data_IF_665871268368
#
_entry.id   IF_665871268368
#
_cell.length_a   1.000
_cell.length_b   1.000
_cell.length_c   1.000
_cell.angle_alpha   90.00
_cell.angle_beta   90.00
_cell.angle_gamma   90.00
#
_symmetry.space_group_name_H-M   'P 1'
#
loop_
_entity.id
_entity.type
_entity.pdbx_description
1 polymer ?
#
# COMPACT_ATOMS: atom_id res chain seq x y z
N UNK A 1 -7.54 7.65 -0.45
CA UNK A 1 -8.46 6.80 -0.41
C UNK A 1 -9.54 7.89 0.06
N UNK A 2 -10.46 8.33 -0.35
CA UNK A 2 -12.47 8.90 -0.02
C UNK A 2 -13.20 8.75 -0.44
N UNK A 3 -14.29 8.72 0.30
CA UNK A 3 -15.35 8.75 -0.40
C UNK A 3 -15.98 10.00 -1.53
N UNK A 4 -16.08 9.40 -2.74
CA UNK A 4 -16.85 10.59 -3.69
C UNK A 4 -18.18 10.64 -3.33
N UNK A 5 -18.00 12.13 -2.63
CA UNK A 5 -19.38 12.38 -2.05
C UNK A 5 -20.55 12.70 -2.91
N UNK A 6 -19.77 12.89 -4.20
CA UNK A 6 -20.95 13.80 -5.26
C UNK A 6 -20.59 13.23 -6.96
N UNK A 7 -20.97 13.27 -7.65
CA UNK A 7 -20.74 12.77 -9.20
C UNK A 7 -19.83 13.51 -10.10
N UNK A 8 -19.62 14.82 -9.31
CA UNK A 8 -18.13 15.70 -9.51
C UNK A 8 -17.28 15.67 -9.01
N UNK A 9 -15.85 15.50 -8.49
CA UNK A 9 -14.49 15.61 -8.09
C UNK A 9 -14.01 17.07 -8.64
N UNK A 10 -13.65 17.69 -7.77
CA UNK A 10 -12.79 19.11 -8.09
C UNK A 10 -11.78 19.15 -7.36
N UNK A 11 -10.96 19.53 -8.19
CA UNK A 11 -8.86 19.84 -7.80
C UNK A 11 -8.71 20.83 -7.67
N UNK A 12 -8.42 21.79 -6.93
CA UNK A 12 -7.51 23.06 -7.07
C UNK A 12 -5.86 22.62 -6.78
N UNK A 13 -5.93 23.70 -7.61
CA UNK A 13 -4.35 23.97 -7.32
C UNK A 13 -4.16 25.41 -7.20
N UNK A 14 -3.45 25.83 -5.60
CA UNK A 14 -3.50 26.81 -5.36
C UNK A 14 -1.73 27.25 -4.79
N UNK A 15 -1.49 28.36 -4.91
CA UNK A 15 -0.40 28.82 -4.49
C UNK A 15 -0.35 29.75 -2.94
N UNK A 16 0.58 29.76 -1.99
CA UNK A 16 0.55 30.36 -1.26
C UNK A 16 1.97 31.20 -0.97
N UNK A 17 2.43 31.32 0.40
CA UNK A 17 3.25 32.63 0.53
C UNK A 17 4.87 32.14 0.06
N UNK A 18 4.96 30.75 -0.10
CA UNK A 18 6.13 30.04 -0.50
C UNK A 18 6.58 29.52 -1.48
N UNK A 19 5.30 30.01 -2.38
CA UNK A 19 5.27 29.60 -3.86
C UNK A 19 5.75 30.76 -4.64
N UNK A 20 7.03 30.42 -5.00
CA UNK A 20 7.69 31.53 -5.69
C UNK A 20 7.69 31.80 -7.79
N UNK A 21 7.19 30.20 -8.33
CA UNK A 21 6.83 30.38 -9.39
C UNK A 21 5.32 29.42 -9.63
N UNK A 22 4.68 29.72 -10.92
CA UNK A 22 3.48 29.14 -11.09
C UNK A 22 3.32 27.58 -10.76
N UNK A 23 2.22 27.61 -9.96
CA UNK A 23 2.14 25.76 -9.63
C UNK A 23 1.66 25.11 -10.50
N UNK A 24 2.69 23.87 -11.07
CA UNK A 24 1.82 22.91 -11.73
C UNK A 24 1.96 21.67 -11.33
N UNK A 25 1.17 20.85 -12.47
CA UNK A 25 0.46 19.52 -12.45
C UNK A 25 1.16 18.53 -13.37
N UNK A 26 1.74 17.52 -13.11
CA UNK A 26 2.30 16.95 -14.80
C UNK A 26 1.28 15.94 -15.29
N UNK A 27 0.39 15.07 -14.03
CA UNK A 27 -0.71 14.22 -13.92
C UNK A 27 -1.67 14.00 -12.84
N UNK A 28 -2.68 13.81 -13.16
CA UNK A 28 -3.78 13.17 -12.20
C UNK A 28 -4.40 11.98 -12.18
N UNK A 29 -4.24 11.24 -11.78
CA UNK A 29 -4.73 9.84 -11.81
C UNK A 29 -5.74 9.73 -11.10
N UNK A 30 -7.25 9.06 -11.21
CA UNK A 30 -8.09 8.75 -10.27
C UNK A 30 -8.58 7.30 -10.99
N UNK A 31 -8.78 6.23 -9.80
CA UNK A 31 -9.22 5.04 -9.66
C UNK A 31 -10.31 4.71 -8.71
N UNK A 32 -11.06 4.78 -9.83
CA UNK A 32 -12.51 3.91 -9.01
C UNK A 32 -12.22 2.99 -8.48
N UNK A 33 -12.10 2.54 -7.24
CA UNK A 33 -12.11 0.91 -6.38
C UNK A 33 -13.34 0.81 -5.42
N UNK A 34 -13.15 -0.62 -4.93
CA UNK A 34 -14.55 -0.99 -4.36
C UNK A 34 -14.33 -0.30 -3.04
N UNK A 35 -15.60 -0.26 -2.24
CA UNK A 35 -15.81 0.11 -0.85
C UNK A 35 -15.33 -0.78 0.05
N UNK A 36 -15.77 -1.88 -0.12
CA UNK A 36 -14.73 -3.32 0.55
C UNK A 36 -13.41 -3.16 1.17
N UNK A 37 -12.55 -2.46 0.06
CA UNK A 37 -11.31 -2.49 0.30
C UNK A 37 -10.28 -2.02 1.53
N UNK A 38 -11.62 -1.22 1.84
CA UNK A 38 -10.91 -0.40 3.49
C UNK A 38 -11.97 -0.69 4.25
N UNK A 39 -12.49 -1.69 4.31
CA UNK A 39 -14.16 -1.43 4.98
C UNK A 39 -13.99 -1.44 6.43
N UNK A 40 -12.65 -1.08 7.09
CA UNK A 40 -12.59 -0.86 8.79
C UNK A 40 -12.29 0.64 8.94
N UNK A 41 -12.22 1.27 7.72
CA UNK A 41 -12.52 2.81 8.00
C UNK A 41 -13.52 3.31 7.44
N UNK A 42 -14.23 4.36 8.61
CA UNK A 42 -16.25 4.65 8.12
C UNK A 42 -15.05 6.57 7.13
N UNK A 43 -15.29 6.49 5.86
CA UNK A 43 -15.02 7.17 5.35
C UNK A 43 -16.25 8.42 5.27
N UNK A 44 -17.11 8.22 5.47
CA UNK A 44 -18.00 9.43 6.19
C UNK A 44 -17.16 10.56 6.80
N UNK A 45 -16.44 10.18 7.95
CA UNK A 45 -15.53 10.99 8.88
C UNK A 45 -14.21 11.13 8.31
N UNK A 46 -13.75 9.82 7.71
CA UNK A 46 -12.13 9.91 7.81
C UNK A 46 -11.16 9.79 6.06
N UNK A 47 -10.82 9.75 5.98
CA UNK A 47 -9.88 9.87 4.67
C UNK A 47 -8.51 9.21 4.75
N UNK A 48 -7.75 8.26 4.32
CA UNK A 48 -6.62 7.64 4.18
C UNK A 48 -5.59 8.25 3.23
N UNK A 49 -4.53 8.59 3.63
CA UNK A 49 -3.11 8.81 3.07
C UNK A 49 -2.56 7.42 3.09
N UNK A 50 -1.66 7.11 1.78
CA UNK A 50 -0.95 6.20 1.69
C UNK A 50 0.60 6.74 1.99
N UNK A 51 0.92 5.71 3.61
CA UNK A 51 2.14 5.81 4.12
C UNK A 51 2.89 4.62 3.52
N UNK A 52 2.65 3.90 3.48
CA UNK A 52 3.83 2.69 2.89
C UNK A 52 2.51 1.59 2.51
N UNK A 53 3.20 0.55 1.43
CA UNK A 53 2.71 -0.60 1.35
C UNK A 53 3.76 -1.22 0.53
N UNK A 54 3.89 -2.28 0.99
CA UNK A 54 5.64 -2.89 0.65
C UNK A 54 4.88 -4.76 0.81
N UNK A 55 5.69 -4.98 -0.33
CA UNK A 55 6.15 -6.51 -0.23
C UNK A 55 7.01 -7.31 0.65
N UNK A 56 6.95 -7.91 1.42
CA UNK A 56 8.67 -8.48 2.40
C UNK A 56 9.48 -9.75 1.96
N UNK A 57 10.29 -9.46 1.06
CA UNK A 57 10.88 -10.92 1.08
C UNK A 57 11.25 -10.96 -0.53
N UNK A 58 10.18 -10.03 -1.28
CA UNK A 58 9.93 -9.80 -2.62
C UNK A 58 11.12 -9.01 -3.01
N UNK A 59 12.04 -9.12 -3.76
CA UNK A 59 13.38 -8.05 -4.50
C UNK A 59 13.04 -7.84 -5.99
N UNK A 60 11.67 -8.31 -6.61
CA UNK A 60 11.64 -7.52 -7.88
C UNK A 60 10.78 -6.40 -8.60
N UNK A 61 10.87 -6.02 -9.28
CA UNK A 61 9.97 -4.62 -9.55
C UNK A 61 8.54 -4.43 -8.57
N UNK A 62 8.24 -3.65 -8.37
CA UNK A 62 7.07 -2.86 -7.90
C UNK A 62 5.88 -3.74 -8.69
N UNK A 63 4.91 -4.58 -7.90
CA UNK A 63 3.65 -5.33 -7.84
C UNK A 63 2.90 -4.26 -8.01
N UNK A 64 2.07 -4.04 -9.11
CA UNK A 64 0.81 -3.48 -9.48
C UNK A 64 -0.23 -4.02 -10.73
N UNK A 65 -0.85 -3.30 -11.15
CA UNK A 65 -1.73 -3.76 -12.52
C UNK A 65 -0.61 -4.58 -13.44
N UNK A 66 -0.94 -5.72 -13.95
CA UNK A 66 -2.21 -6.37 -14.06
C UNK A 66 -2.41 -7.26 -12.60
N UNK A 67 -1.40 -7.45 -11.84
CA UNK A 67 -1.25 -8.76 -10.64
C UNK A 67 -2.16 -7.88 -9.89
N UNK A 68 -2.32 -6.38 -9.65
CA UNK A 68 -3.18 -6.36 -8.50
C UNK A 68 -4.31 -5.47 -9.57
N UNK A 69 -5.54 -5.41 -9.04
CA UNK A 69 -6.91 -5.49 -9.81
C UNK A 69 -6.78 -3.66 -9.80
N UNK A 70 -6.74 -3.80 -8.84
CA UNK A 70 -6.85 -1.83 -8.53
C UNK A 70 -5.60 -1.21 -8.37
N UNK A 71 -4.72 -1.41 -8.92
CA UNK A 71 -3.41 -0.87 -9.51
C UNK A 71 -2.52 0.31 -8.72
N UNK A 72 -3.19 -0.68 -7.07
CA UNK A 72 -1.80 -0.38 -5.91
C UNK A 72 -0.45 -0.75 -6.04
N UNK A 73 0.28 -0.12 -5.69
CA UNK A 73 1.93 -0.34 -6.06
C UNK A 73 2.30 -1.25 -4.55
N UNK A 74 2.85 -2.19 -5.06
CA UNK A 74 3.53 -2.37 -3.89
C UNK A 74 4.68 -2.68 -4.21
N UNK A 75 5.32 -1.86 -3.49
CA UNK A 75 7.29 -2.05 -3.39
C UNK A 75 7.87 -3.04 -2.71
N UNK A 76 9.03 -3.69 -3.41
CA UNK A 76 9.72 -4.21 -1.96
C UNK A 76 10.18 -3.62 -0.96
N UNK A 77 10.42 -4.53 0.01
CA UNK A 77 11.05 -3.86 1.00
C UNK A 77 12.28 -4.39 1.88
N UNK A 78 13.12 -3.92 1.55
CA UNK A 78 14.41 -4.31 2.25
C UNK A 78 15.08 -4.96 0.95
N UNK A 79 16.25 -3.86 0.57
CA UNK A 79 17.09 -5.12 -0.73
C UNK A 79 17.77 -5.65 -0.03
N UNK A 80 17.77 -7.24 -0.72
CA UNK A 80 18.25 -8.52 -0.47
C UNK A 80 17.86 -8.91 0.72
N UNK A 81 16.47 -8.62 1.06
CA UNK A 81 16.29 -9.21 2.59
C UNK A 81 16.09 -10.79 2.27
N UNK A 82 16.66 -11.55 3.38
CA UNK A 82 16.43 -13.01 3.23
C UNK A 82 15.27 -13.89 3.16
N UNK A 83 14.56 -14.35 1.76
CA UNK A 83 13.66 -15.16 2.00
C UNK A 83 14.00 -16.00 1.21
N UNK A 84 12.48 -17.08 1.87
CA UNK A 84 12.45 -17.45 0.79
C UNK A 84 10.72 -18.71 -0.29
N UNK A 85 11.28 -19.04 -1.19
CA UNK A 85 9.73 -19.35 -2.18
C UNK A 85 9.21 -19.94 -1.75
N UNK A 86 7.83 -19.62 -1.86
CA UNK A 86 6.45 -20.89 -1.27
C UNK A 86 5.90 -21.36 -2.52
N UNK A 87 5.97 -22.23 -2.51
CA UNK A 87 4.80 -22.90 -4.14
C UNK A 87 3.51 -23.06 -3.89
N UNK A 88 3.07 -23.03 -3.11
CA UNK A 88 1.60 -22.87 -2.86
C UNK A 88 1.01 -22.25 -1.85
N UNK A 89 0.16 -20.95 -2.06
CA UNK A 89 -0.63 -20.55 -0.68
C UNK A 89 -2.43 -20.09 -0.81
N UNK A 90 -2.76 -19.96 -0.32
CA UNK A 90 -4.24 -19.39 -0.76
C UNK A 90 -4.31 -18.40 0.21
N UNK A 91 -5.14 -17.11 -0.81
CA UNK A 91 -5.24 -16.13 -0.61
C UNK A 91 -6.54 -15.71 -0.50
N UNK A 92 -7.60 -17.16 -0.86
CA UNK A 92 -9.02 -16.02 -1.07
C UNK A 92 -9.73 -15.62 0.24
N UNK A 93 -9.26 -15.78 1.22
CA UNK A 93 -9.92 -15.21 3.36
C UNK A 93 -9.19 -13.95 2.94
N UNK A 94 -8.56 -13.14 2.30
CA UNK A 94 -8.00 -11.86 2.09
C UNK A 94 -9.23 -10.69 1.55
N UNK A 95 -10.19 -10.11 2.56
CA UNK A 95 -11.13 -9.43 2.18
C UNK A 95 -10.95 -8.06 0.68
N UNK A 96 -9.54 -7.62 0.84
CA UNK A 96 -9.18 -6.12 0.66
C UNK A 96 -8.18 -6.96 -0.89
N UNK A 97 -8.55 -8.14 -1.37
CA UNK A 97 -7.96 -9.00 -2.50
C UNK A 97 -6.75 -8.66 -2.99
N UNK A 98 -5.29 -8.32 -2.28
CA UNK A 98 -3.95 -8.56 -2.24
C UNK A 98 -3.29 -9.30 -3.43
N UNK A 99 -2.69 -8.97 -4.39
CA UNK A 99 -2.26 -9.59 -5.32
C UNK A 99 -1.41 -11.26 -4.86
N UNK A 100 -1.80 -12.08 -5.22
CA UNK A 100 -1.06 -13.47 -5.33
C UNK A 100 0.54 -13.30 -5.17
N UNK A 101 0.59 -12.45 -6.22
CA UNK A 101 2.54 -12.30 -6.49
C UNK A 101 3.16 -11.94 -5.16
N UNK A 102 2.50 -10.93 -4.01
CA UNK A 102 2.65 -10.61 -3.02
C UNK A 102 3.20 -11.69 -1.83
N UNK A 103 2.72 -12.80 -2.14
CA UNK A 103 3.18 -13.92 -1.09
C UNK A 103 3.56 -15.27 -2.05
N UNK A 104 4.28 -14.69 -2.79
CA UNK A 104 5.01 -15.92 -3.61
C UNK A 104 6.51 -16.37 -2.68
N UNK A 105 6.65 -15.03 -1.74
CA UNK A 105 8.09 -15.19 -1.00
C UNK A 105 7.84 -15.00 0.57
N UNK A 106 8.37 -15.65 1.51
CA UNK A 106 8.26 -15.80 2.62
C UNK A 106 9.59 -14.60 2.90
N UNK A 107 9.20 -13.69 4.04
CA UNK A 107 10.62 -12.96 4.55
C UNK A 107 10.69 -14.11 6.05
N UNK A 108 12.22 -14.32 6.53
CA UNK A 108 12.36 -15.17 7.33
C UNK A 108 13.76 -14.94 7.48
N UNK A 109 14.05 -14.84 8.89
CA UNK A 109 15.72 -14.97 9.18
C UNK A 109 16.25 -16.24 8.93
N UNK A 110 17.06 -16.21 9.15
CA UNK A 110 18.37 -17.35 8.82
C UNK A 110 18.39 -18.07 9.93
N UNK A 111 18.31 -17.69 11.42
CA UNK A 111 18.38 -18.04 12.12
C UNK A 111 17.06 -17.82 13.19
N UNK A 112 17.09 -18.44 14.27
CA UNK A 112 15.80 -18.59 14.98
C UNK A 112 15.68 -17.46 15.96
N UNK A 113 15.97 -16.66 15.55
CA UNK A 113 16.34 -14.87 16.10
C UNK A 113 14.72 -13.86 16.19
N UNK A 114 14.38 -13.32 17.04
CA UNK A 114 13.28 -12.62 17.08
C UNK A 114 13.53 -11.70 16.02
N UNK A 115 12.76 -11.44 14.97
CA UNK A 115 12.76 -10.47 13.81
C UNK A 115 12.24 -9.17 14.07
N UNK A 116 13.29 -7.78 13.66
CA UNK A 116 12.83 -6.84 14.50
C UNK A 116 12.91 -6.26 12.93
N UNK A 117 12.05 -5.61 12.49
CA UNK A 117 11.26 -4.49 11.11
C UNK A 117 11.52 -3.09 11.57
N UNK A 118 12.38 -2.23 11.16
CA UNK A 118 11.84 -0.52 11.20
C UNK A 118 11.06 -0.61 10.05
N UNK A 119 9.67 -0.92 9.79
CA UNK A 119 8.66 -0.54 8.99
C UNK A 119 7.58 0.41 9.49
N UNK A 120 7.42 1.58 8.90
CA UNK A 120 7.72 2.04 7.73
C UNK A 120 9.08 2.63 7.65
N UNK A 121 9.93 3.07 6.43
CA UNK A 121 11.13 3.88 6.49
C UNK A 121 10.61 5.07 6.42
N UNK A 122 10.36 5.46 7.28
CA UNK A 122 9.82 7.03 7.25
C UNK A 122 9.21 7.38 8.68
N UNK A 123 9.28 8.52 9.03
CA UNK A 123 9.15 9.19 10.10
C UNK A 123 7.42 9.73 10.12
N UNK A 124 6.84 8.83 11.11
CA UNK A 124 5.60 9.52 11.16
C UNK A 124 4.69 9.91 12.21
N UNK A 125 4.44 11.05 11.94
CA UNK A 125 3.61 12.23 12.11
C UNK A 125 2.65 11.77 13.32
N UNK A 126 2.65 12.37 14.69
CA UNK A 126 1.46 12.40 15.79
C UNK A 126 -0.10 12.01 14.89
N UNK A 127 -0.39 10.81 14.85
CA UNK A 127 -1.57 10.61 13.76
C UNK A 127 -1.97 9.46 14.20
N UNK A 128 -3.27 8.89 13.61
CA UNK A 128 -3.96 7.67 13.86
C UNK A 128 -3.65 6.75 12.45
N UNK A 129 -2.88 5.26 12.65
CA UNK A 129 -2.46 4.90 11.49
C UNK A 129 -3.44 3.57 11.38
N UNK A 130 -3.81 3.24 10.28
CA UNK A 130 -4.36 1.97 10.17
C UNK A 130 -3.44 1.48 9.47
N UNK A 131 -3.62 -0.12 10.04
CA UNK A 131 -2.24 -1.19 9.40
C UNK A 131 -2.72 -2.16 9.38
N UNK A 132 -2.52 -2.88 7.79
CA UNK A 132 -3.14 -4.23 7.48
C UNK A 132 -1.57 -4.93 7.26
N UNK A 133 -1.75 -5.98 7.79
CA UNK A 133 -0.25 -6.83 7.74
C UNK A 133 -1.05 -8.20 7.29
N UNK A 134 -0.17 -9.32 6.27
CA UNK A 134 -1.00 -10.06 5.39
C UNK A 134 -0.22 -11.30 5.42
N UNK A 135 -0.59 -12.55 6.28
CA UNK A 135 0.10 -13.53 6.50
C UNK A 135 -0.71 -15.00 6.12
N UNK A 136 0.10 -15.93 5.30
CA UNK A 136 -0.02 -16.53 4.43
C UNK A 136 0.87 -17.86 4.34
N UNK A 137 0.32 -19.07 4.81
CA UNK A 137 0.81 -20.05 5.25
C UNK A 137 0.52 -20.95 3.98
N UNK A 138 1.24 -21.84 3.70
CA UNK A 138 1.28 -23.14 2.84
C UNK A 138 0.34 -24.52 3.87
#
# INVERSE_FOLDING_TARGET
MFLAADKTMKVCLGDNNYTESDPFISALEMLLVWDSLYNSTDFNKYALNLHARQTFGYNGSTIRYPDDEFDRYWEPFGEHSPSQNISSVSISGFWNRPPLRVFGRRYENRKPEPMQLLWPPILLLNATYHIALYFAND
#
